data_IF_808601164385
#
_entry.id   IF_808601164385
#
_cell.length_a   1.000
_cell.length_b   1.000
_cell.length_c   1.000
_cell.angle_alpha   90.00
_cell.angle_beta   90.00
_cell.angle_gamma   90.00
#
_symmetry.space_group_name_H-M   'P 1'
#
loop_
_entity.id
_entity.type
_entity.pdbx_description
1 polymer ?
#
# COMPACT_ATOMS: atom_id res chain seq x y z
N UNK A 1 50.44 3.92 5.19
CA UNK A 1 50.98 3.05 5.50
C UNK A 1 51.18 1.76 5.62
N UNK A 2 51.42 0.53 5.42
CA UNK A 2 51.19 -0.68 4.71
C UNK A 2 50.75 -1.39 6.77
N UNK A 3 49.56 -2.31 6.16
CA UNK A 3 49.39 -3.26 7.29
C UNK A 3 50.36 -2.97 8.64
N UNK A 4 50.60 -2.87 9.39
CA UNK A 4 51.71 -3.83 10.29
C UNK A 4 51.05 -4.50 11.57
N UNK A 5 51.50 -5.50 11.32
CA UNK A 5 51.15 -6.56 12.84
C UNK A 5 52.33 -6.36 13.96
N UNK A 6 51.34 -6.07 15.15
CA UNK A 6 52.11 -5.95 16.80
C UNK A 6 50.97 -6.79 18.20
N UNK A 7 51.61 -6.86 18.52
CA UNK A 7 51.03 -7.15 19.74
C UNK A 7 50.60 -5.80 20.84
N UNK A 8 49.74 -5.62 20.90
CA UNK A 8 49.14 -4.84 21.62
C UNK A 8 48.87 -4.62 23.06
N UNK A 9 49.12 -4.38 24.27
CA UNK A 9 48.29 -4.53 25.62
C UNK A 9 46.35 -3.93 25.22
N UNK A 10 45.95 -4.85 26.38
CA UNK A 10 44.43 -4.79 25.76
C UNK A 10 43.94 -3.45 26.76
N UNK A 11 44.84 -2.89 27.88
CA UNK A 11 44.53 -1.50 28.35
C UNK A 11 44.64 -0.34 26.62
N UNK A 12 45.60 -0.48 26.25
CA UNK A 12 45.99 0.43 25.07
C UNK A 12 45.08 0.35 23.87
N UNK A 13 44.04 -0.49 23.94
CA UNK A 13 43.07 -0.07 22.93
C UNK A 13 41.18 0.08 23.64
N UNK A 14 40.96 0.81 22.63
CA UNK A 14 39.33 1.12 22.95
C UNK A 14 38.46 0.71 22.02
N UNK A 15 36.92 0.67 22.76
CA UNK A 15 35.84 0.02 22.21
C UNK A 15 35.89 1.21 20.45
N UNK A 16 35.74 0.77 19.43
CA UNK A 16 35.45 1.52 18.07
C UNK A 16 34.09 1.32 17.86
N UNK A 17 33.51 2.08 16.94
CA UNK A 17 31.80 1.69 16.10
C UNK A 17 31.74 0.59 15.66
N UNK A 18 31.49 -0.21 16.79
CA UNK A 18 30.93 -1.64 16.40
C UNK A 18 29.39 -1.65 16.38
N UNK A 19 29.47 -2.25 14.81
CA UNK A 19 27.37 -2.09 14.56
C UNK A 19 26.69 -3.22 15.48
N UNK A 20 27.48 -4.02 16.20
CA UNK A 20 26.90 -4.97 16.96
C UNK A 20 26.49 -4.94 18.44
N UNK A 21 25.21 -4.85 18.88
CA UNK A 21 24.79 -4.28 20.18
C UNK A 21 24.16 -5.77 21.12
N UNK A 22 24.35 -6.88 20.51
CA UNK A 22 23.35 -8.23 20.98
C UNK A 22 25.60 -9.03 21.32
N UNK A 23 25.24 -9.89 23.00
CA UNK A 23 26.30 -10.37 23.18
C UNK A 23 26.07 -11.28 23.71
N UNK A 24 25.39 -12.48 23.72
CA UNK A 24 25.30 -13.87 23.85
C UNK A 24 26.20 -14.17 25.66
N UNK A 25 25.92 -13.90 26.39
CA UNK A 25 26.90 -14.32 27.79
C UNK A 25 27.47 -15.61 27.60
N UNK A 26 27.14 -16.50 27.03
CA UNK A 26 27.69 -18.21 27.07
C UNK A 26 28.90 -18.14 26.29
N UNK A 27 28.51 -18.03 24.79
CA UNK A 27 29.57 -17.57 23.87
C UNK A 27 30.36 -16.68 24.62
N UNK A 28 30.49 -15.88 25.22
CA UNK A 28 30.98 -14.74 25.42
C UNK A 28 32.45 -15.21 26.68
N UNK A 29 31.43 -16.05 27.77
CA UNK A 29 32.59 -17.00 28.41
C UNK A 29 33.13 -18.19 28.09
N UNK A 30 33.05 -18.60 26.99
CA UNK A 30 33.39 -19.60 26.32
C UNK A 30 34.81 -18.77 25.35
N UNK A 31 34.57 -17.76 24.83
CA UNK A 31 35.83 -17.19 24.56
C UNK A 31 36.81 -16.57 25.52
N UNK A 32 36.28 -16.43 26.94
CA UNK A 32 37.44 -15.82 27.70
C UNK A 32 38.24 -17.29 28.24
N UNK A 33 37.44 -18.65 28.27
CA UNK A 33 38.30 -19.46 28.55
C UNK A 33 38.98 -20.30 27.73
N UNK A 34 38.46 -19.83 26.14
CA UNK A 34 39.73 -20.43 24.93
C UNK A 34 40.81 -19.39 25.34
N UNK A 35 40.87 -18.54 25.40
CA UNK A 35 41.42 -17.37 24.99
C UNK A 35 42.97 -17.47 26.41
N UNK A 36 42.14 -17.97 27.25
CA UNK A 36 43.11 -18.35 28.55
C UNK A 36 44.15 -19.53 28.40
N UNK A 37 43.07 -21.03 27.54
CA UNK A 37 43.81 -21.53 27.63
C UNK A 37 44.91 -21.75 26.31
N UNK A 38 44.31 -20.76 24.73
CA UNK A 38 45.23 -20.51 23.74
C UNK A 38 45.62 -19.25 23.33
N UNK A 39 45.39 -18.37 23.98
CA UNK A 39 45.66 -17.14 23.37
C UNK A 39 45.00 -16.70 22.54
N UNK A 40 45.07 -15.48 22.01
CA UNK A 40 43.89 -14.94 20.91
C UNK A 40 45.27 -15.28 19.53
N UNK A 41 44.13 -16.37 19.05
CA UNK A 41 45.06 -17.19 17.71
C UNK A 41 44.93 -16.18 16.72
N UNK A 42 43.70 -15.49 16.28
CA UNK A 42 43.14 -14.50 15.27
C UNK A 42 43.62 -12.98 16.02
N UNK A 43 44.38 -13.07 15.03
CA UNK A 43 44.33 -11.14 15.36
C UNK A 43 43.10 -10.23 15.14
N UNK A 44 42.93 -9.31 16.01
CA UNK A 44 42.13 -8.55 15.99
C UNK A 44 42.33 -7.01 15.01
N UNK A 45 41.55 -6.57 14.30
CA UNK A 45 41.91 -5.15 13.35
C UNK A 45 42.10 -3.82 14.13
N UNK A 46 42.85 -3.03 14.26
CA UNK A 46 42.66 -1.81 14.94
C UNK A 46 43.39 -0.68 14.18
N UNK A 47 43.06 0.76 14.25
CA UNK A 47 43.85 1.82 13.81
C UNK A 47 43.98 2.58 15.11
N UNK A 48 45.52 3.92 14.53
CA UNK A 48 45.59 4.35 15.48
C UNK A 48 44.26 5.63 15.87
N UNK A 49 44.58 5.57 17.39
CA UNK A 49 43.21 6.96 17.44
C UNK A 49 44.22 7.62 18.56
N UNK A 50 44.85 9.26 18.39
CA UNK A 50 45.70 9.85 19.41
C UNK A 50 46.66 8.92 20.32
N UNK A 51 46.49 8.59 21.47
CA UNK A 51 47.18 7.84 22.36
C UNK A 51 46.85 6.15 22.26
N UNK A 52 46.11 6.05 21.58
CA UNK A 52 45.42 4.93 22.13
C UNK A 52 45.30 3.70 20.75
N UNK A 53 44.80 3.14 20.62
CA UNK A 53 44.10 1.99 19.38
C UNK A 53 42.84 1.93 18.83
N UNK A 54 42.05 2.22 18.23
CA UNK A 54 40.41 1.84 18.32
C UNK A 54 40.50 0.54 17.75
N UNK A 55 39.12 -0.28 18.01
CA UNK A 55 38.76 -1.47 17.14
C UNK A 55 38.20 -1.59 16.20
N UNK A 56 38.74 -1.62 14.92
CA UNK A 56 38.20 -1.63 13.44
C UNK A 56 37.12 -3.02 14.00
N UNK A 57 37.67 -3.77 13.52
CA UNK A 57 37.20 -5.33 14.01
C UNK A 57 37.86 -5.94 15.55
N UNK A 58 36.89 -7.36 15.69
CA UNK A 58 37.53 -8.33 16.88
C UNK A 58 36.52 -7.58 18.24
N UNK A 59 36.41 -7.05 18.52
CA UNK A 59 35.81 -6.46 20.12
C UNK A 59 35.55 -7.75 20.96
N UNK A 60 34.79 -8.68 20.68
CA UNK A 60 34.50 -10.05 21.74
C UNK A 60 36.06 -10.54 21.89
N UNK A 61 37.17 -10.63 20.78
CA UNK A 61 38.94 -11.05 21.32
C UNK A 61 38.75 -10.04 22.42
N UNK A 62 38.94 -8.62 21.93
CA UNK A 62 39.49 -7.89 22.91
C UNK A 62 38.39 -7.54 24.29
N UNK A 63 37.53 -7.96 24.33
CA UNK A 63 36.61 -8.14 25.88
C UNK A 63 36.99 -9.05 26.76
N UNK A 64 37.14 -10.46 25.88
CA UNK A 64 37.13 -11.27 26.31
C UNK A 64 39.16 -11.25 27.44
N UNK A 65 39.80 -10.93 26.38
CA UNK A 65 41.33 -10.76 26.89
C UNK A 65 41.21 -9.33 27.75
N UNK A 66 41.00 -8.27 27.55
CA UNK A 66 40.99 -7.54 28.55
C UNK A 66 39.77 -7.72 30.09
N UNK A 67 38.99 -8.29 29.79
CA UNK A 67 38.31 -9.31 31.12
C UNK A 67 39.40 -10.38 32.06
N UNK A 68 40.44 -11.06 30.92
CA UNK A 68 41.69 -11.67 31.76
C UNK A 68 42.73 -11.02 32.52
N UNK A 69 43.16 -9.81 31.62
CA UNK A 69 44.06 -8.80 32.53
C UNK A 69 43.80 -7.90 31.02
N UNK A 70 44.10 -6.47 32.07
CA UNK A 70 44.36 -4.84 31.60
C UNK A 70 45.48 -4.88 30.58
N UNK A 71 46.71 -5.68 30.98
CA UNK A 71 48.20 -6.09 30.49
C UNK A 71 48.18 -7.31 29.31
N UNK A 72 47.40 -7.97 29.29
CA UNK A 72 47.11 -9.08 28.03
C UNK A 72 47.31 -8.50 26.98
N UNK A 73 48.72 -9.31 25.97
CA UNK A 73 48.94 -8.52 24.94
C UNK A 73 48.47 -9.21 23.54
N UNK A 74 47.57 -8.75 23.08
CA UNK A 74 46.40 -9.00 21.53
C UNK A 74 47.45 -8.87 20.33
N UNK A 75 47.27 -9.97 19.29
CA UNK A 75 47.93 -9.78 18.30
C UNK A 75 47.08 -8.65 17.77
N UNK A 76 47.55 -7.84 16.90
CA UNK A 76 47.09 -6.82 16.39
C UNK A 76 47.20 -6.46 14.79
N UNK A 77 46.49 -5.99 13.91
CA UNK A 77 46.70 -5.80 12.54
C UNK A 77 46.22 -4.00 13.00
N UNK A 78 47.65 -3.38 12.34
CA UNK A 78 47.13 -1.76 12.45
C UNK A 78 47.11 -1.56 11.29
N UNK A 79 45.86 -0.98 10.99
CA UNK A 79 45.62 -0.40 9.47
C UNK A 79 45.17 1.33 9.88
N UNK A 80 45.90 2.12 8.55
CA UNK A 80 45.54 3.81 8.76
C UNK A 80 44.44 3.87 8.20
N UNK A 81 43.68 3.39 8.12
CA UNK A 81 42.11 4.02 7.50
C UNK A 81 41.47 5.38 8.37
N UNK A 82 40.62 5.63 7.71
CA UNK A 82 39.78 7.05 8.09
C UNK A 82 38.55 6.33 8.62
N UNK A 83 37.29 7.14 9.18
CA UNK A 83 36.50 6.77 10.43
C UNK A 83 35.73 5.74 9.53
N UNK A 84 34.79 6.43 8.02
CA UNK A 84 34.16 5.48 6.92
C UNK A 84 34.95 4.33 6.78
N UNK A 85 36.22 4.12 6.48
CA UNK A 85 36.81 2.70 5.67
C UNK A 85 36.63 2.18 7.39
N UNK A 86 36.73 2.30 8.10
CA UNK A 86 36.80 1.89 9.44
C UNK A 86 35.41 1.44 9.80
N UNK A 87 34.77 2.12 9.47
CA UNK A 87 32.93 1.48 10.13
C UNK A 87 32.82 0.47 8.67
N UNK A 88 32.93 0.70 7.22
CA UNK A 88 32.89 -0.24 6.39
C UNK A 88 33.59 -1.34 6.73
N UNK A 89 34.86 -1.59 6.98
CA UNK A 89 35.37 -3.06 7.31
C UNK A 89 35.04 -3.21 8.45
N UNK A 90 34.42 -3.15 9.47
CA UNK A 90 33.76 -3.71 10.84
C UNK A 90 32.16 -4.70 10.01
N UNK A 91 31.49 -3.82 9.06
CA UNK A 91 30.44 -3.85 8.43
C UNK A 91 30.89 -5.20 7.85
N UNK A 92 31.91 -5.33 6.97
CA UNK A 92 32.26 -6.23 5.77
C UNK A 92 32.83 -7.68 6.52
N UNK A 93 33.60 -7.42 8.23
CA UNK A 93 34.31 -8.23 8.87
C UNK A 93 33.03 -9.00 9.44
N UNK A 94 32.21 -8.63 10.07
CA UNK A 94 30.83 -9.31 10.54
C UNK A 94 30.25 -10.19 10.16
N UNK A 95 29.99 -9.61 8.61
CA UNK A 95 29.17 -10.04 7.77
C UNK A 95 29.73 -11.47 7.37
N UNK A 96 31.27 -11.48 7.40
CA UNK A 96 31.64 -12.79 6.89
C UNK A 96 32.19 -13.99 8.49
N UNK A 97 31.52 -13.50 9.62
CA UNK A 97 31.36 -14.50 10.83
C UNK A 97 29.96 -14.93 10.76
N UNK A 98 28.75 -15.03 10.16
CA UNK A 98 27.53 -15.33 10.13
C UNK A 98 26.72 -15.15 11.57
N UNK A 99 27.19 -14.26 12.56
CA UNK A 99 26.45 -13.83 13.82
C UNK A 99 26.27 -12.28 13.96
N UNK A 100 25.86 -11.46 12.48
CA UNK A 100 25.16 -10.13 12.57
C UNK A 100 23.83 -10.38 12.45
N UNK A 101 23.01 -9.46 12.93
CA UNK A 101 21.57 -9.60 12.90
C UNK A 101 21.04 -8.98 11.57
N UNK A 102 20.25 -9.20 11.12
CA UNK A 102 19.74 -8.60 9.40
C UNK A 102 19.17 -6.90 10.03
N UNK A 103 18.60 -6.55 11.47
CA UNK A 103 18.36 -5.49 11.97
C UNK A 103 19.92 -5.01 11.73
N UNK A 104 21.02 -5.23 12.52
CA UNK A 104 22.32 -4.72 12.25
C UNK A 104 23.09 -4.64 11.19
N UNK A 105 22.96 -5.36 10.42
CA UNK A 105 22.98 -5.34 9.11
C UNK A 105 22.56 -3.71 8.52
N UNK A 106 20.99 -3.72 8.67
CA UNK A 106 20.10 -2.56 7.98
C UNK A 106 21.26 -1.67 8.94
N UNK A 107 21.67 -1.38 10.16
CA UNK A 107 21.66 -0.07 10.86
C UNK A 107 23.57 0.60 10.52
N UNK A 108 24.27 -0.70 10.08
CA UNK A 108 25.14 -0.37 9.61
C UNK A 108 25.04 0.38 8.46
N UNK A 109 24.03 -0.59 7.38
CA UNK A 109 24.07 -0.07 5.82
C UNK A 109 23.64 1.59 6.22
N UNK A 110 22.56 2.11 6.86
CA UNK A 110 21.91 3.66 6.83
C UNK A 110 23.15 4.37 7.34
N UNK A 111 24.13 3.94 8.49
CA UNK A 111 25.29 4.81 8.57
C UNK A 111 26.35 5.14 7.37
N UNK A 112 26.50 4.14 6.81
CA UNK A 112 26.99 4.03 5.45
C UNK A 112 26.74 5.06 4.53
N UNK A 113 25.12 4.66 4.48
CA UNK A 113 24.30 5.76 3.58
C UNK A 113 24.47 7.00 4.14
N UNK A 114 24.90 8.29 5.13
CA UNK A 114 25.34 8.55 5.88
C UNK A 114 26.43 9.37 5.46
N UNK A 115 27.31 8.43 5.35
CA UNK A 115 28.92 8.68 5.28
C UNK A 115 29.05 9.07 3.63
N UNK A 116 28.44 8.51 3.06
CA UNK A 116 28.55 8.68 1.11
C UNK A 116 27.54 9.49 0.88
N UNK A 117 26.67 10.22 1.49
CA UNK A 117 25.76 11.68 1.27
C UNK A 117 24.49 10.97 0.89
N UNK A 118 24.27 9.76 0.92
CA UNK A 118 22.78 9.04 0.40
C UNK A 118 23.40 8.81 -1.03
N UNK A 119 24.52 8.30 -1.64
CA UNK A 119 24.54 7.77 -2.37
C UNK A 119 24.74 5.75 -2.11
N UNK A 120 23.56 5.22 -2.72
CA UNK A 120 23.19 3.85 -2.50
C UNK A 120 23.89 3.17 -3.57
N UNK A 121 24.18 3.75 -4.67
CA UNK A 121 25.35 2.63 -5.56
C UNK A 121 26.64 2.56 -5.24
N UNK A 122 27.15 3.45 -4.65
CA UNK A 122 28.31 3.69 -3.58
C UNK A 122 28.41 2.90 -2.25
N UNK A 123 27.28 2.64 -1.52
CA UNK A 123 26.92 1.93 -0.48
C UNK A 123 26.68 0.38 -0.42
N UNK A 124 26.03 0.09 -1.91
CA UNK A 124 26.12 -1.03 -2.42
C UNK A 124 26.83 -1.76 -3.00
N UNK A 125 28.12 -0.86 -3.82
CA UNK A 125 29.31 -1.72 -4.17
C UNK A 125 30.23 -1.84 -3.02
N UNK A 126 30.32 -1.04 -2.03
CA UNK A 126 31.39 -1.26 -1.14
C UNK A 126 30.87 -2.06 0.08
N UNK A 127 29.44 -2.50 0.29
CA UNK A 127 29.03 -3.87 0.99
C UNK A 127 29.10 -5.30 0.24
N UNK A 128 29.14 -4.81 -1.14
CA UNK A 128 29.35 -6.23 -1.78
C UNK A 128 27.41 -6.85 -2.02
N UNK A 129 27.07 -5.85 -2.34
CA UNK A 129 25.38 -5.94 -2.12
C UNK A 129 25.23 -5.53 -3.19
N UNK A 130 23.57 -6.33 -3.97
CA UNK A 130 22.59 -5.81 -5.02
C UNK A 130 22.03 -4.87 -4.51
N UNK A 131 21.73 -3.62 -5.39
CA UNK A 131 21.33 -2.37 -4.95
C UNK A 131 19.49 -2.84 -4.42
N UNK A 132 18.88 -4.28 -4.74
CA UNK A 132 17.85 -4.44 -3.98
C UNK A 132 18.05 -5.21 -2.89
N UNK A 133 19.38 -6.06 -2.37
CA UNK A 133 19.42 -5.69 -1.21
C UNK A 133 20.08 -5.05 -0.56
N UNK A 134 20.47 -4.02 -0.92
CA UNK A 134 20.69 -2.72 0.01
C UNK A 134 19.71 -2.27 0.67
N UNK A 135 17.88 -1.91 -0.50
CA UNK A 135 17.18 -1.23 -0.19
C UNK A 135 16.00 -1.85 0.63
N UNK A 136 15.94 -3.39 0.43
CA UNK A 136 15.53 -4.39 1.44
C UNK A 136 15.79 -4.55 2.84
N UNK A 137 17.40 -4.42 3.07
CA UNK A 137 18.33 -4.56 4.29
C UNK A 137 17.42 -2.53 4.92
N UNK A 138 17.69 -1.60 4.54
CA UNK A 138 17.35 -0.64 4.96
C UNK A 138 16.05 -0.02 5.26
N UNK A 139 14.77 -0.87 4.43
CA UNK A 139 13.59 -1.17 5.16
C UNK A 139 13.32 -1.64 6.36
N UNK A 140 14.14 -2.62 6.97
CA UNK A 140 14.08 -2.63 8.24
C UNK A 140 13.96 -1.76 9.04
N UNK A 141 14.56 -0.28 9.11
CA UNK A 141 14.65 0.61 9.43
C UNK A 141 13.16 1.29 9.66
N UNK A 142 12.62 0.69 9.01
CA UNK A 142 11.25 1.30 9.62
C UNK A 142 10.28 0.52 10.32
N UNK A 143 10.66 -1.15 10.31
CA UNK A 143 10.38 -1.55 11.36
C UNK A 143 9.68 -1.45 12.68
N UNK A 144 8.60 -1.54 13.84
CA UNK A 144 8.44 -1.17 15.24
C UNK A 144 9.44 -2.07 15.93
N UNK A 145 9.86 -1.94 16.67
CA UNK A 145 11.00 -2.21 17.93
C UNK A 145 10.48 -3.71 18.08
N UNK A 146 9.51 -4.19 18.29
CA UNK A 146 8.81 -5.44 18.24
C UNK A 146 8.97 -6.30 17.30
N UNK A 147 9.09 -5.90 15.65
CA UNK A 147 9.18 -6.60 14.87
C UNK A 147 10.45 -6.93 14.75
N UNK A 148 11.40 -5.85 15.05
CA UNK A 148 12.90 -5.96 14.88
C UNK A 148 13.35 -7.29 15.87
N UNK A 149 13.14 -7.06 17.22
CA UNK A 149 12.54 -8.28 18.44
C UNK A 149 12.39 -9.26 17.58
N UNK A 150 11.12 -9.88 16.79
CA UNK A 150 10.79 -10.95 16.81
C UNK A 150 11.93 -11.21 15.36
N UNK A 151 12.40 -10.71 14.66
CA UNK A 151 13.63 -10.61 13.53
C UNK A 151 14.92 -11.37 14.29
N UNK A 152 15.04 -10.35 15.16
CA UNK A 152 16.80 -10.87 16.00
C UNK A 152 15.83 -12.35 16.95
N UNK A 153 15.38 -12.37 17.36
CA UNK A 153 14.72 -13.95 18.25
C UNK A 153 14.50 -15.14 17.20
N UNK A 154 14.15 -14.44 15.37
CA UNK A 154 14.48 -15.70 14.67
C UNK A 154 12.85 -16.51 14.50
N UNK A 155 11.22 -15.54 15.26
CA UNK A 155 10.49 -15.88 15.54
C UNK A 155 9.75 -15.47 14.34
N UNK A 156 9.77 -14.61 13.60
CA UNK A 156 9.72 -14.30 12.16
C UNK A 156 10.60 -14.15 11.31
N UNK A 157 10.15 -14.88 9.72
CA UNK A 157 11.58 -14.94 9.19
C UNK A 157 11.64 -13.26 8.05
N UNK A 158 13.38 -13.14 7.74
CA UNK A 158 13.79 -12.12 7.32
C UNK A 158 12.10 -11.25 6.47
N UNK A 159 12.00 -12.01 5.27
CA UNK A 159 11.12 -11.93 4.03
C UNK A 159 9.75 -11.12 5.03
N UNK A 160 9.07 -11.49 6.26
CA UNK A 160 8.38 -11.06 7.24
C UNK A 160 8.41 -10.31 7.77
N UNK A 161 9.74 -9.83 7.98
CA UNK A 161 10.25 -8.10 8.51
C UNK A 161 10.11 -7.14 7.75
N UNK A 162 10.68 -7.44 6.15
CA UNK A 162 10.65 -6.92 4.91
C UNK A 162 9.30 -6.33 4.57
N UNK A 163 8.47 -7.39 4.93
CA UNK A 163 7.18 -7.08 4.24
C UNK A 163 6.36 -5.70 5.42
N UNK A 164 6.31 -6.47 6.59
CA UNK A 164 6.28 -5.46 7.60
C UNK A 164 6.41 -4.21 8.04
N UNK A 165 7.84 -3.80 7.11
CA UNK A 165 8.36 -2.58 7.06
C UNK A 165 7.20 -1.69 5.56
N UNK A 166 6.89 -2.34 4.72
CA UNK A 166 6.03 -1.43 4.23
C UNK A 166 4.63 -1.20 4.38
N UNK A 167 4.35 -1.93 6.03
CA UNK A 167 3.03 -1.54 6.48
C UNK A 167 3.26 -0.34 7.47
N UNK A 168 2.02 0.46 7.49
CA UNK A 168 1.79 1.94 8.32
C UNK A 168 2.53 1.40 10.06
N UNK A 169 3.44 2.05 10.93
CA UNK A 169 3.91 1.83 12.54
C UNK A 169 2.38 1.54 12.76
N UNK A 170 1.59 1.84 13.19
CA UNK A 170 0.18 1.54 14.30
C UNK A 170 0.08 0.16 13.96
N UNK A 171 0.34 -0.21 12.74
CA UNK A 171 -0.46 -1.90 12.45
C UNK A 171 0.31 -3.10 12.04
N UNK A 172 2.02 -2.45 12.41
CA UNK A 172 2.91 -3.82 12.35
C UNK A 172 3.00 -4.63 13.45
N UNK A 173 2.37 -4.21 14.98
CA UNK A 173 2.45 -5.42 16.04
C UNK A 173 1.36 -6.05 15.82
N UNK A 174 0.38 -5.48 15.48
CA UNK A 174 -1.46 -6.07 15.02
C UNK A 174 -0.77 -7.53 13.79
N UNK A 175 0.10 -7.26 13.15
CA UNK A 175 0.01 -7.56 11.26
C UNK A 175 1.06 -8.73 12.07
N UNK A 176 2.08 -8.39 12.84
CA UNK A 176 2.77 -9.18 13.78
C UNK A 176 2.53 -10.90 14.68
N UNK A 177 1.44 -9.97 15.03
CA UNK A 177 0.89 -11.19 16.21
C UNK A 177 0.04 -11.98 15.44
N UNK A 178 -0.39 -11.61 14.60
CA UNK A 178 -1.10 -12.50 13.22
C UNK A 178 -0.30 -13.52 12.57
N UNK A 179 0.67 -12.96 12.02
CA UNK A 179 2.00 -13.82 11.74
C UNK A 179 2.84 -14.70 12.52
N UNK A 180 2.52 -14.76 13.90
CA UNK A 180 3.28 -16.08 14.48
C UNK A 180 1.98 -16.48 15.20
N UNK A 181 0.96 -15.73 15.22
CA UNK A 181 -0.44 -16.88 15.97
C UNK A 181 -0.87 -17.76 15.13
N UNK A 182 -1.11 -17.22 13.43
CA UNK A 182 -1.61 -18.15 12.55
C UNK A 182 -0.34 -19.27 11.63
N UNK A 183 1.31 -18.46 11.90
CA UNK A 183 1.89 -18.90 11.31
C UNK A 183 2.06 -19.05 9.84
N UNK A 184 1.61 -17.84 9.47
CA UNK A 184 1.81 -17.08 7.88
C UNK A 184 2.99 -17.72 7.54
N UNK A 185 2.59 -18.15 6.17
CA UNK A 185 4.13 -17.77 5.08
C UNK A 185 4.41 -16.53 4.61
N UNK A 186 5.59 -16.48 3.98
CA UNK A 186 6.28 -15.10 3.96
C UNK A 186 4.88 -14.80 2.55
N UNK A 187 4.80 -15.73 1.82
CA UNK A 187 3.88 -15.60 -0.01
C UNK A 187 2.55 -15.26 0.86
N UNK A 188 2.21 -16.30 1.65
CA UNK A 188 0.63 -15.37 2.27
C UNK A 188 0.90 -14.00 2.91
N UNK A 189 1.65 -13.97 4.03
CA UNK A 189 1.56 -12.24 3.87
C UNK A 189 1.74 -11.27 2.74
N UNK A 190 2.50 -11.88 2.21
CA UNK A 190 2.64 -10.90 0.59
C UNK A 190 1.40 -10.63 -0.04
N UNK A 191 0.75 -11.60 -0.28
CA UNK A 191 -0.36 -11.61 -1.21
C UNK A 191 -1.72 -10.94 -0.46
N UNK A 192 -1.63 -10.81 0.93
CA UNK A 192 -2.84 -10.57 1.81
C UNK A 192 -2.19 -8.79 2.20
N UNK A 193 -1.18 -8.47 1.91
CA UNK A 193 -0.46 -7.39 1.71
C UNK A 193 -0.97 -6.47 -0.01
N UNK A 194 -0.86 -7.46 -0.79
CA UNK A 194 -1.18 -6.93 -2.42
C UNK A 194 -2.80 -6.74 -2.42
N UNK A 195 -3.66 -7.79 -1.88
CA UNK A 195 -4.90 -7.70 -1.88
C UNK A 195 -5.44 -6.23 -0.91
N UNK A 196 -4.53 -5.83 -0.38
CA UNK A 196 -5.01 -4.43 0.30
C UNK A 196 -4.47 -2.98 0.05
N UNK A 197 -3.33 -3.13 -1.11
CA UNK A 197 -2.97 -2.28 -1.53
C UNK A 197 -3.72 -1.49 -2.93
N UNK A 198 -3.96 -0.62 -2.48
CA UNK A 198 -4.80 0.73 -3.48
C UNK A 198 -4.12 1.05 -5.22
N UNK A 199 -4.60 0.92 -6.19
CA UNK A 199 -3.73 1.08 -7.22
C UNK A 199 -3.51 2.76 -7.09
N UNK A 200 -2.72 3.89 -7.46
CA UNK A 200 -2.64 5.05 -7.45
C UNK A 200 -3.21 5.76 -8.36
N UNK A 201 -3.17 4.97 -10.21
CA UNK A 201 -3.38 5.02 -11.50
C UNK A 201 -5.47 5.79 -10.90
N UNK A 202 -6.14 4.88 -10.17
CA UNK A 202 -7.45 4.87 -9.85
C UNK A 202 -8.04 5.57 -8.97
N UNK A 203 -6.85 6.66 -8.09
CA UNK A 203 -7.40 7.26 -7.04
C UNK A 203 -8.43 8.54 -8.06
N UNK A 204 -9.35 9.25 -7.17
CA UNK A 204 -9.77 10.43 -7.69
C UNK A 204 -8.94 11.33 -6.99
N UNK A 205 -7.88 11.61 -6.40
CA UNK A 205 -7.47 12.51 -5.88
C UNK A 205 -6.04 12.89 -6.14
N UNK A 206 -5.61 14.13 -6.26
CA UNK A 206 -3.59 14.53 -6.37
C UNK A 206 -3.23 13.88 -5.99
N UNK A 207 -2.29 13.04 -6.85
CA UNK A 207 -1.58 11.54 -6.56
C UNK A 207 0.00 12.45 -6.85
N UNK A 208 0.36 13.69 -6.94
CA UNK A 208 2.13 14.15 -6.94
C UNK A 208 2.42 13.60 -5.72
N UNK A 209 1.97 14.09 -4.57
CA UNK A 209 2.44 13.56 -3.04
C UNK A 209 2.73 12.06 -3.16
N UNK A 210 1.38 11.12 -4.06
CA UNK A 210 1.93 9.75 -3.86
C UNK A 210 2.98 9.23 -4.68
N UNK A 211 3.26 9.86 -5.68
CA UNK A 211 4.83 9.30 -6.25
C UNK A 211 5.81 9.18 -5.74
N UNK A 212 6.70 10.54 -5.17
CA UNK A 212 7.68 10.17 -3.84
C UNK A 212 7.28 9.83 -2.63
N UNK A 213 5.91 8.83 -2.28
CA UNK A 213 5.53 8.39 -0.55
C UNK A 213 6.48 6.89 -0.83
N UNK A 214 6.49 6.78 0.59
CA UNK A 214 7.42 5.78 1.17
C UNK A 214 6.66 4.42 0.92
N UNK A 215 5.19 4.51 1.03
CA UNK A 215 4.18 3.77 0.61
C UNK A 215 3.73 3.72 -0.96
N UNK A 216 4.43 3.86 -1.56
CA UNK A 216 3.83 3.28 -3.18
C UNK A 216 5.27 2.69 -3.20
N UNK A 217 3.98 1.51 -4.08
CA UNK A 217 5.07 0.09 -4.17
C UNK A 217 6.27 0.43 -5.44
N UNK A 218 5.93 1.83 -6.35
CA UNK A 218 7.37 2.07 -7.05
C UNK A 218 8.18 2.61 -6.75
N UNK A 219 8.09 3.44 -5.42
CA UNK A 219 9.60 3.60 -4.43
C UNK A 219 9.84 2.12 -3.46
N UNK A 220 9.14 1.56 -3.61
CA UNK A 220 9.34 0.15 -2.90
C UNK A 220 9.83 -0.98 -3.62
N UNK A 221 9.99 -1.03 -4.82
CA UNK A 221 9.96 -1.76 -5.92
C UNK A 221 11.00 -3.17 -5.47
N UNK A 222 12.30 -3.19 -4.46
CA UNK A 222 12.88 -3.79 -4.02
C UNK A 222 12.20 -5.06 -2.98
N UNK A 223 10.96 -4.58 -2.25
CA UNK A 223 10.45 -5.35 -1.89
C UNK A 223 8.75 -5.94 -1.83
N UNK A 224 8.94 -5.49 -3.42
CA UNK A 224 7.74 -6.23 -3.67
C UNK A 224 7.58 -6.90 -5.33
N UNK A 225 8.59 -6.38 -5.67
CA UNK A 225 9.47 -6.98 -7.55
C UNK A 225 8.92 -8.10 -7.84
N UNK A 226 7.95 -9.25 -6.74
CA UNK A 226 7.46 -10.42 -7.03
C UNK A 226 6.05 -10.50 -7.05
N UNK A 227 5.57 -9.87 -6.15
CA UNK A 227 3.74 -9.55 -6.44
C UNK A 227 3.10 -8.23 -6.46
N UNK A 228 3.38 -7.26 -6.88
CA UNK A 228 2.69 -6.19 -6.68
C UNK A 228 3.35 -5.66 -7.86
N UNK A 229 2.35 -4.85 -9.24
CA UNK A 229 3.34 -4.05 -10.18
C UNK A 229 3.33 -2.64 -9.87
N UNK A 230 4.20 -1.89 -10.03
CA UNK A 230 4.60 -0.42 -9.72
C UNK A 230 2.70 0.27 -9.69
N UNK A 231 2.77 1.25 -8.51
CA UNK A 231 2.16 2.17 -8.61
C UNK A 231 0.78 1.93 -7.76
N UNK A 232 1.05 0.87 -6.76
CA UNK A 232 0.36 1.23 -5.79
C UNK A 232 0.57 1.36 -4.64
N UNK A 233 -0.93 1.83 -3.87
CA UNK A 233 -0.28 2.14 -2.16
C UNK A 233 -0.54 1.23 -1.10
N UNK A 234 0.22 0.81 -0.66
CA UNK A 234 0.55 0.00 0.58
C UNK A 234 -0.27 0.41 1.82
N UNK A 235 -0.57 1.83 1.72
CA UNK A 235 -1.23 2.32 3.06
C UNK A 235 -2.87 2.52 2.93
N UNK A 236 -3.86 1.33 3.00
CA UNK A 236 -4.80 1.95 3.05
C UNK A 236 -6.06 3.12 3.65
N UNK A 237 -5.39 3.17 4.62
CA UNK A 237 -5.74 4.19 5.77
C UNK A 237 -5.72 5.88 4.84
N UNK A 238 -4.47 5.91 4.78
CA UNK A 238 -3.98 7.36 4.19
C UNK A 238 -5.07 7.13 2.32
N UNK A 239 -5.38 5.94 2.13
CA UNK A 239 -5.74 6.13 0.87
C UNK A 239 -7.13 6.49 0.99
N UNK A 240 -7.73 6.03 1.47
CA UNK A 240 -9.30 6.39 2.12
C UNK A 240 -9.91 7.72 2.54
N UNK A 241 -8.80 8.16 3.44
CA UNK A 241 -8.89 9.30 4.32
C UNK A 241 -8.57 10.46 2.89
N UNK A 242 -7.50 10.47 1.96
CA UNK A 242 -7.66 11.18 0.82
C UNK A 242 -8.73 11.38 -0.10
N UNK A 243 -9.53 9.71 -0.57
CA UNK A 243 -10.21 10.18 -1.04
C UNK A 243 -11.55 10.80 -0.21
N UNK A 244 -12.07 10.59 0.86
CA UNK A 244 -13.22 11.09 2.02
C UNK A 244 -12.68 12.70 1.38
N UNK A 245 -11.63 13.01 2.15
CA UNK A 245 -11.72 14.43 1.58
C UNK A 245 -11.77 14.97 0.34
N UNK A 246 -11.24 14.33 -1.15
CA UNK A 246 -11.75 14.58 -2.27
C UNK A 246 -13.21 14.62 -2.44
N UNK A 247 -14.23 13.73 -1.60
CA UNK A 247 -15.67 13.47 -1.89
C UNK A 247 -16.22 14.74 -1.44
N UNK A 248 -15.52 15.17 -0.16
CA UNK A 248 -16.42 15.95 0.78
C UNK A 248 -15.83 17.28 0.31
N UNK A 249 -14.64 17.45 -0.64
CA UNK A 249 -14.80 18.92 -1.00
C UNK A 249 -15.34 18.88 -2.65
N UNK A 250 -15.66 17.96 -3.51
CA UNK A 250 -16.19 18.05 -4.54
C UNK A 250 -17.79 18.06 -4.31
N UNK A 251 -18.33 17.75 -3.05
CA UNK A 251 -19.42 17.74 -2.59
C UNK A 251 -19.74 19.20 -1.68
N UNK A 252 -18.53 19.72 -1.61
CA UNK A 252 -19.00 21.33 -1.10
C UNK A 252 -19.24 21.91 -2.10
N UNK A 253 -18.42 21.74 -3.17
CA UNK A 253 -17.97 22.97 -4.68
C UNK A 253 -19.37 22.54 -5.48
N UNK A 254 -19.88 21.47 -5.02
CA UNK A 254 -21.33 21.26 -6.41
C UNK A 254 -22.57 22.25 -5.58
N UNK A 255 -22.38 22.13 -3.87
CA UNK A 255 -23.34 22.34 -3.23
C UNK A 255 -23.51 23.95 -3.26
N UNK A 256 -22.66 24.40 -3.57
CA UNK A 256 -22.44 26.12 -4.18
C UNK A 256 -24.12 26.36 -5.58
N UNK A 257 -23.84 25.27 -6.46
CA UNK A 257 -24.48 25.70 -7.35
C UNK A 257 -25.96 24.62 -7.18
N UNK A 258 -25.61 23.73 -6.61
CA UNK A 258 -26.82 22.44 -6.47
C UNK A 258 -27.03 21.99 -5.66
N UNK A 259 -28.61 22.22 -5.25
CA UNK A 259 -29.44 22.47 -3.50
C UNK A 259 -29.45 20.79 -2.69
N UNK A 260 -28.91 20.18 -3.73
CA UNK A 260 -29.40 18.32 -3.38
C UNK A 260 -27.97 17.44 -3.91
N UNK A 261 -27.18 17.40 -3.29
CA UNK A 261 -25.53 17.19 -3.62
C UNK A 261 -25.82 15.35 -2.85
N UNK A 262 -25.80 14.26 -3.06
CA UNK A 262 -25.88 12.77 -2.28
C UNK A 262 -24.10 12.23 -2.84
N UNK A 263 -23.50 11.56 -1.93
CA UNK A 263 -22.46 10.59 -2.01
C UNK A 263 -23.46 9.41 -2.25
N UNK A 264 -23.36 8.72 -3.05
CA UNK A 264 -23.72 7.40 -3.14
C UNK A 264 -22.63 5.77 -2.99
N UNK A 265 -22.73 5.63 -1.80
CA UNK A 265 -22.29 4.25 -1.33
C UNK A 265 -22.77 2.76 -1.67
N UNK A 266 -21.73 1.80 -2.19
CA UNK A 266 -22.26 0.53 -1.85
C UNK A 266 -23.17 0.23 -1.06
N UNK A 267 -24.26 0.02 -1.00
CA UNK A 267 -25.07 -0.44 -0.11
C UNK A 267 -26.37 0.39 0.61
N UNK A 268 -26.41 1.51 -0.19
CA UNK A 268 -27.47 2.85 -0.55
C UNK A 268 -28.80 2.32 -1.38
N UNK A 269 -30.33 2.22 -0.72
CA UNK A 269 -31.20 2.16 -1.50
C UNK A 269 -31.39 3.20 -1.71
N UNK A 270 -30.83 4.34 -2.42
CA UNK A 270 -30.55 5.54 -2.86
C UNK A 270 -31.56 5.38 -4.32
N UNK A 271 -32.91 5.03 -4.25
CA UNK A 271 -34.11 5.24 -5.29
C UNK A 271 -33.35 6.41 -5.85
N UNK A 272 -32.87 6.79 -7.17
CA UNK A 272 -33.29 7.78 -7.85
C UNK A 272 -33.37 7.96 -9.64
N UNK A 273 -33.62 8.67 -9.98
CA UNK A 273 -33.45 8.59 -11.68
C UNK A 273 -33.17 9.94 -12.30
N UNK A 274 -32.46 9.78 -13.51
CA UNK A 274 -32.27 10.59 -13.95
C UNK A 274 -33.03 11.45 -15.02
N UNK A 275 -33.47 13.04 -14.51
CA UNK A 275 -34.33 13.51 -15.27
C UNK A 275 -34.17 13.34 -16.53
N UNK A 276 -34.94 13.13 -17.55
CA UNK A 276 -35.35 12.96 -18.72
C UNK A 276 -36.04 14.16 -19.10
N UNK A 277 -35.84 15.14 -20.11
CA UNK A 277 -36.86 15.90 -21.00
C UNK A 277 -37.66 15.17 -22.14
N UNK A 278 -36.93 14.37 -22.79
CA UNK A 278 -37.53 13.90 -23.89
C UNK A 278 -37.45 12.22 -23.91
N UNK A 279 -38.44 11.70 -25.35
CA UNK A 279 -38.72 10.02 -24.95
C UNK A 279 -39.70 9.76 -23.94
N UNK A 280 -39.79 8.31 -23.76
CA UNK A 280 -41.02 7.70 -23.09
C UNK A 280 -40.98 7.68 -21.52
N UNK A 281 -39.58 8.43 -21.06
CA UNK A 281 -39.43 8.45 -20.04
C UNK A 281 -39.41 10.18 -19.52
N UNK A 282 -39.34 11.14 -20.48
CA UNK A 282 -39.12 11.92 -20.15
C UNK A 282 -40.39 13.07 -19.62
N UNK A 283 -40.05 14.32 -18.90
CA UNK A 283 -41.22 14.90 -18.28
C UNK A 283 -41.67 16.56 -19.03
N UNK A 284 -40.83 16.75 -20.10
CA UNK A 284 -41.28 17.35 -21.15
C UNK A 284 -40.00 18.96 -20.74
N UNK A 285 -40.38 19.72 -21.47
CA UNK A 285 -39.28 20.88 -21.16
C UNK A 285 -39.91 22.02 -20.18
N UNK A 286 -41.15 22.10 -20.19
CA UNK A 286 -41.47 23.07 -19.54
C UNK A 286 -41.96 22.61 -17.94
N UNK A 287 -41.81 21.35 -17.62
CA UNK A 287 -41.83 20.60 -16.65
C UNK A 287 -40.26 19.64 -16.20
N UNK A 288 -39.79 20.12 -16.61
CA UNK A 288 -38.16 19.82 -16.88
C UNK A 288 -37.55 20.95 -16.16
N UNK A 289 -37.66 22.29 -16.48
CA UNK A 289 -37.27 23.56 -16.25
C UNK A 289 -37.78 23.99 -14.80
N UNK A 290 -39.14 23.16 -14.16
CA UNK A 290 -39.87 23.60 -13.04
C UNK A 290 -38.84 22.46 -12.22
N UNK A 291 -38.52 21.03 -12.48
CA UNK A 291 -37.98 20.06 -11.97
C UNK A 291 -36.72 20.39 -11.46
N UNK A 292 -36.01 21.46 -12.31
CA UNK A 292 -34.29 21.40 -12.23
C UNK A 292 -34.61 22.98 -10.86
N UNK A 293 -35.67 23.10 -10.65
CA UNK A 293 -35.49 23.99 -9.11
C UNK A 293 -35.99 23.52 -8.14
N UNK A 294 -36.74 21.91 -7.82
CA UNK A 294 -36.94 21.53 -6.75
C UNK A 294 -36.10 20.81 -5.97
N UNK A 295 -36.38 20.54 -4.84
CA UNK A 295 -35.76 20.83 -3.57
C UNK A 295 -35.00 18.55 -3.78
N UNK A 296 -35.98 18.16 -4.63
CA UNK A 296 -35.63 16.79 -5.16
C UNK A 296 -34.54 17.06 -6.28
N UNK A 297 -34.41 17.32 -6.41
CA UNK A 297 -33.39 17.67 -7.60
C UNK A 297 -31.92 18.39 -7.23
N UNK A 298 -31.21 17.47 -8.12
CA UNK A 298 -29.38 17.65 -8.10
C UNK A 298 -28.07 16.80 -8.62
N UNK A 299 -27.71 15.97 -8.03
CA UNK A 299 -26.70 15.44 -8.47
C UNK A 299 -25.95 14.33 -7.15
N UNK A 300 -25.24 13.31 -7.96
CA UNK A 300 -24.96 12.51 -7.07
C UNK A 300 -23.21 12.30 -7.45
N UNK A 301 -22.45 12.15 -6.47
CA UNK A 301 -21.42 11.94 -6.46
C UNK A 301 -21.07 9.84 -6.34
N UNK A 302 -20.52 9.62 -6.84
CA UNK A 302 -20.03 7.95 -6.94
C UNK A 302 -18.73 7.93 -6.63
N UNK A 303 -18.97 6.86 -5.36
CA UNK A 303 -18.29 6.35 -4.31
C UNK A 303 -17.83 5.47 -4.12
N UNK A 304 -18.46 4.77 -5.24
CA UNK A 304 -18.50 2.82 -6.08
C UNK A 304 -17.26 3.06 -6.72
N UNK A 305 -16.32 1.65 -6.19
CA UNK A 305 -15.16 1.01 -6.59
C UNK A 305 -15.36 1.51 -8.47
N UNK A 306 -14.36 1.62 -9.14
CA UNK A 306 -13.87 1.94 -10.40
C UNK A 306 -15.11 2.91 -10.75
N UNK A 307 -15.57 3.82 -10.08
CA UNK A 307 -16.30 5.19 -10.43
C UNK A 307 -16.37 6.02 -9.44
N UNK A 308 -14.95 6.21 -8.41
CA UNK A 308 -14.90 7.09 -7.39
C UNK A 308 -14.71 8.52 -7.89
N UNK A 309 -15.48 9.37 -7.71
CA UNK A 309 -15.58 10.72 -8.12
C UNK A 309 -16.34 11.08 -9.00
N UNK A 310 -17.14 10.22 -9.94
CA UNK A 310 -18.26 10.35 -10.80
C UNK A 310 -19.04 11.26 -10.70
N UNK A 311 -19.51 12.24 -11.26
CA UNK A 311 -20.90 12.82 -10.94
C UNK A 311 -21.63 12.64 -11.89
N UNK A 312 -22.78 12.56 -11.66
CA UNK A 312 -23.90 12.64 -12.30
C UNK A 312 -25.06 13.24 -12.37
N UNK A 313 -25.22 14.44 -13.03
CA UNK A 313 -25.81 15.37 -12.72
C UNK A 313 -27.55 15.44 -13.40
N UNK A 314 -28.69 16.20 -13.30
CA UNK A 314 -30.20 16.04 -13.64
C UNK A 314 -30.49 14.70 -12.86
N UNK A 315 -30.00 14.94 -11.79
CA UNK A 315 -30.78 13.74 -11.19
C UNK A 315 -31.97 13.79 -10.45
N UNK A 316 -33.01 12.96 -10.23
CA UNK A 316 -34.42 12.75 -9.51
C UNK A 316 -34.41 12.28 -8.40
N UNK A 317 -34.37 12.66 -6.82
CA UNK A 317 -34.51 11.58 -5.55
C UNK A 317 -36.08 11.58 -5.12
N UNK A 318 -36.97 11.86 -5.74
CA UNK A 318 -37.92 11.37 -6.15
C UNK A 318 -38.71 10.24 -7.56
N UNK A 319 -38.24 9.48 -7.50
CA UNK A 319 -38.72 8.64 -8.57
C UNK A 319 -40.27 8.33 -8.92
N UNK A 320 -41.25 8.44 -7.43
CA UNK A 320 -42.30 8.19 -7.62
C UNK A 320 -43.60 9.80 -8.14
N UNK A 321 -42.62 10.78 -7.71
CA UNK A 321 -43.06 12.06 -8.67
C UNK A 321 -42.31 12.21 -9.85
N UNK A 322 -41.29 11.72 -9.91
CA UNK A 322 -40.57 11.72 -11.72
C UNK A 322 -42.01 10.88 -12.51
N UNK A 323 -42.48 9.29 -12.11
CA UNK A 323 -43.22 8.82 -12.75
C UNK A 323 -44.28 9.45 -12.91
N UNK A 324 -45.32 10.31 -12.08
CA UNK A 324 -46.86 11.07 -12.16
C UNK A 324 -46.44 11.78 -13.38
N UNK A 325 -45.20 12.76 -13.04
CA UNK A 325 -45.19 13.71 -13.97
C UNK A 325 -45.13 13.34 -15.16
N UNK A 326 -44.39 12.13 -16.08
CA UNK A 326 -43.98 11.46 -16.95
C UNK A 326 -45.51 11.10 -17.42
N UNK A 327 -46.10 10.41 -16.84
CA UNK A 327 -47.64 9.67 -17.31
C UNK A 327 -48.42 11.12 -17.06
N UNK A 328 -48.67 11.43 -16.82
CA UNK A 328 -49.14 12.97 -17.19
C UNK A 328 -49.26 13.82 -18.26
N UNK A 329 -47.89 13.74 -18.74
CA UNK A 329 -46.95 14.95 -20.17
C UNK A 329 -47.92 13.32 -21.24
N UNK A 330 -47.43 12.13 -20.99
CA UNK A 330 -48.24 10.97 -22.02
C UNK A 330 -50.02 11.05 -22.45
N UNK A 331 -50.30 11.92 -21.03
CA UNK A 331 -51.71 11.49 -21.12
C UNK A 331 -52.43 12.78 -21.60
N UNK A 332 -51.81 13.86 -21.41
CA UNK A 332 -51.75 15.26 -21.86
C UNK A 332 -51.71 15.41 -23.33
N UNK A 333 -50.63 14.39 -24.19
CA UNK A 333 -50.29 14.13 -25.59
C UNK A 333 -51.30 12.60 -26.45
N UNK A 334 -52.11 12.52 -25.65
CA UNK A 334 -52.71 11.68 -26.23
C UNK A 334 -54.16 12.49 -26.18
N UNK A 335 -54.52 13.11 -25.28
CA UNK A 335 -55.67 13.87 -25.65
C UNK A 335 -56.15 14.52 -26.52
N UNK A 336 -54.84 15.60 -27.59
CA UNK A 336 -55.43 16.50 -28.76
C UNK A 336 -55.97 14.98 -30.03
N UNK A 337 -55.25 13.81 -29.61
CA UNK A 337 -55.69 13.09 -30.94
C UNK A 337 -56.89 12.51 -30.85
N UNK A 338 -57.91 12.38 -29.98
CA UNK A 338 -59.27 12.09 -29.58
C UNK A 338 -60.01 13.02 -30.00
N UNK A 339 -60.12 14.31 -30.43
CA UNK A 339 -61.62 14.72 -30.70
C UNK A 339 -61.68 15.00 -32.20
N UNK A 340 -60.58 13.94 -32.89
CA UNK A 340 -61.06 14.01 -34.82
C UNK A 340 -61.28 12.61 -35.49
N UNK A 341 -61.73 11.66 -34.98
CA UNK A 341 -62.05 10.62 -35.25
C UNK A 341 -63.85 10.24 -34.82
N UNK A 342 -64.33 11.12 -34.55
CA UNK A 342 -65.97 11.24 -34.68
C UNK A 342 -66.95 11.89 -35.32
N UNK A 343 -66.47 11.95 -36.92
CA UNK A 343 -67.19 12.25 -37.67
C UNK A 343 -67.40 11.43 -38.69
N UNK A 344 -68.38 10.98 -39.74
CA UNK A 344 -68.04 10.20 -40.93
C UNK A 344 -68.34 8.27 -40.46
N UNK A 345 -69.39 8.05 -40.34
CA UNK A 345 -70.17 6.99 -40.82
C UNK A 345 -71.11 6.85 -42.02
N UNK A 346 -70.80 6.70 -43.07
CA UNK A 346 -72.01 6.17 -44.23
C UNK A 346 -71.36 4.90 -45.25
N UNK A 347 -72.37 4.01 -45.44
CA UNK A 347 -72.38 2.87 -46.00
C UNK A 347 -71.64 3.01 -47.21
N UNK A 348 -71.16 1.84 -47.54
CA UNK A 348 -71.24 1.00 -49.07
C UNK A 348 -70.94 -0.35 -48.38
N UNK A 349 -72.32 -1.11 -49.20
CA UNK A 349 -72.07 -2.42 -49.34
C UNK A 349 -71.47 -2.69 -51.04
N UNK A 350 -71.08 -3.74 -51.30
CA UNK A 350 -70.83 -5.01 -52.75
C UNK A 350 -70.18 -6.19 -51.98
N UNK A 351 -70.75 -7.25 -52.48
CA UNK A 351 -70.35 -8.78 -52.38
C UNK A 351 -68.84 -8.63 -53.58
N UNK A 352 -68.18 -9.28 -52.89
CA UNK A 352 -68.49 -10.59 -53.91
C UNK A 352 -67.01 -11.61 -53.81
N UNK A 353 -66.82 -13.29 -53.13
CA UNK A 353 -65.84 -14.02 -52.98
C UNK A 353 -65.12 -14.17 -54.00
N UNK A 354 -63.71 -14.62 -53.18
CA UNK A 354 -63.30 -15.52 -53.37
C UNK A 354 -61.97 -16.49 -52.42
N UNK A 355 -62.15 -17.41 -52.49
CA UNK A 355 -61.72 -18.13 -51.36
C UNK A 355 -59.95 -18.69 -51.64
N UNK A 356 -58.81 -18.92 -50.30
CA UNK A 356 -57.83 -19.27 -50.71
C UNK A 356 -57.58 -19.52 -49.18
N UNK A 357 -57.84 -20.98 -48.13
CA UNK A 357 -57.29 -21.37 -46.98
C UNK A 357 -56.01 -21.79 -46.65
N UNK A 358 -55.76 -20.90 -45.65
CA UNK A 358 -54.27 -21.19 -44.89
C UNK A 358 -54.30 -21.24 -43.38
N UNK A 359 -54.47 -21.97 -42.50
CA UNK A 359 -54.51 -22.27 -41.33
C UNK A 359 -52.77 -22.10 -41.03
N UNK A 360 -52.41 -21.27 -39.95
CA UNK A 360 -52.99 -21.88 -38.29
C UNK A 360 -52.27 -20.40 -37.39
N UNK A 361 -53.27 -20.38 -36.31
CA UNK A 361 -52.92 -20.01 -34.75
C UNK A 361 -52.08 -18.70 -34.78
N UNK A 362 -51.82 -17.93 -33.73
CA UNK A 362 -52.63 -17.71 -32.44
C UNK A 362 -51.10 -17.89 -31.54
N UNK A 363 -50.14 -16.98 -30.94
CA UNK A 363 -51.14 -16.08 -29.48
C UNK A 363 -50.02 -14.94 -29.61
N UNK A 364 -49.88 -13.76 -29.44
CA UNK A 364 -49.82 -12.79 -28.21
C UNK A 364 -48.87 -13.52 -26.91
N UNK A 365 -48.38 -12.19 -26.68
CA UNK A 365 -48.26 -11.96 -25.50
C UNK A 365 -46.70 -11.10 -25.25
N UNK A 366 -46.82 -9.66 -25.20
CA UNK A 366 -45.92 -8.87 -24.89
C UNK A 366 -45.73 -8.39 -23.64
N UNK A 367 -45.39 -9.06 -22.73
CA UNK A 367 -45.70 -9.07 -21.33
C UNK A 367 -44.29 -8.27 -20.75
N UNK A 368 -44.16 -7.35 -19.54
CA UNK A 368 -42.62 -7.09 -19.28
C UNK A 368 -41.84 -7.14 -18.40
N UNK A 369 -40.92 -7.10 -18.50
CA UNK A 369 -39.90 -7.50 -17.74
C UNK A 369 -39.91 -6.61 -16.52
N UNK A 370 -39.84 -7.41 -15.46
CA UNK A 370 -39.85 -6.70 -14.05
C UNK A 370 -38.95 -6.07 -13.52
N UNK A 371 -38.68 -5.50 -12.72
CA UNK A 371 -37.86 -5.07 -11.22
C UNK A 371 -36.39 -6.33 -11.12
N UNK A 372 -35.64 -5.91 -11.28
CA UNK A 372 -34.37 -6.27 -10.42
C UNK A 372 -33.90 -6.10 -8.90
N UNK A 373 -34.78 -7.10 -8.02
CA UNK A 373 -34.15 -7.06 -7.24
C UNK A 373 -33.53 -8.28 -7.11
N UNK A 374 -31.91 -8.23 -6.55
CA UNK A 374 -31.53 -9.14 -5.91
C UNK A 374 -30.20 -10.23 -6.06
N UNK A 375 -29.28 -10.04 -5.50
CA UNK A 375 -28.14 -11.03 -5.15
C UNK A 375 -26.93 -11.59 -6.15
N UNK A 376 -26.05 -11.63 -6.42
CA UNK A 376 -25.34 -12.64 -5.92
C UNK A 376 -23.92 -12.14 -5.23
N UNK A 377 -23.17 -12.60 -3.90
CA UNK A 377 -22.32 -12.74 -3.31
C UNK A 377 -21.01 -13.41 -4.38
N UNK A 378 -20.01 -12.23 -4.59
CA UNK A 378 -18.66 -13.31 -4.68
C UNK A 378 -17.39 -12.35 -4.32
N UNK A 379 -16.80 -13.27 -3.33
CA UNK A 379 -15.70 -13.72 -3.19
C UNK A 379 -14.22 -12.51 -3.21
#
# INVERSE_FOLDING_TARGET
MPDTFRYIKARSIKPGQNPRTYFDQKEHDEMVESIKAQGVIQPINVRPSDDAYEIIAGERRWRAALEISNDFEIPCMIRTVTDDVALTMAVIENKDRSHMSATEEAAGAEKLLQTYKGDREEVARVLGWSRSTLDKRLALMHCTPEVRKALDERSILLGHAELLAAVPHDKQNTSLATIIGQKLDVNTVRKALAQKANKIDSACFDRELCLACQYNSAQQRALFDAVIDDGYCTNPACYEQKTTAHLDALKSKLSEDIPNVRVIQAGDENASVMLMVEGNLGVGEVQAAACRTCANFGCTISALPGHVGEVEREICFDPACNQKKVAARIKAEKEPNQATKQSGAEKKQTNAKNAGKGKSKADDDSKPTALRQGIMDYR
#
